data_IF_165642268491
#
_entry.id   IF_165642268491
#
_cell.length_a   1.000
_cell.length_b   1.000
_cell.length_c   1.000
_cell.angle_alpha   90.00
_cell.angle_beta   90.00
_cell.angle_gamma   90.00
#
_symmetry.space_group_name_H-M   'P 1'
#
loop_
_entity.id
_entity.type
_entity.pdbx_description
1 polymer ?
#
# COMPACT_ATOMS: atom_id res chain seq x y z
N UNK A 1 35.66 -13.29 -25.45
CA UNK A 1 35.01 -12.47 -25.50
C UNK A 1 35.38 -10.78 -25.50
N UNK A 2 35.59 -10.21 -26.51
CA UNK A 2 36.10 -9.34 -26.11
C UNK A 2 35.57 -7.97 -25.33
N UNK A 3 36.76 -7.19 -24.87
CA UNK A 3 36.10 -6.41 -24.04
C UNK A 3 34.81 -5.16 -24.04
N UNK A 4 34.85 -5.07 -25.82
CA UNK A 4 33.34 -4.33 -26.07
C UNK A 4 32.20 -4.51 -25.80
N UNK A 5 31.99 -6.41 -25.82
CA UNK A 5 31.13 -7.40 -25.58
C UNK A 5 30.51 -7.06 -24.36
N UNK A 6 31.50 -7.22 -23.28
CA UNK A 6 31.51 -6.76 -21.71
C UNK A 6 30.65 -5.46 -21.63
N UNK A 7 31.02 -4.48 -21.91
CA UNK A 7 30.32 -3.10 -21.99
C UNK A 7 29.41 -3.13 -22.30
N UNK A 8 29.03 -3.21 -23.23
CA UNK A 8 27.32 -3.49 -24.10
C UNK A 8 26.51 -4.30 -22.81
N UNK A 9 27.02 -5.04 -22.51
CA UNK A 9 26.28 -6.17 -21.55
C UNK A 9 25.96 -5.72 -20.59
N UNK A 10 26.67 -4.74 -19.17
CA UNK A 10 27.16 -4.07 -18.40
C UNK A 10 26.07 -2.79 -18.76
N UNK A 11 26.10 -2.07 -19.86
CA UNK A 11 25.65 -1.48 -20.06
C UNK A 11 23.80 -1.28 -19.99
N UNK A 12 23.29 -2.22 -20.90
CA UNK A 12 22.62 -2.74 -20.90
C UNK A 12 21.48 -3.51 -19.71
N UNK A 13 22.13 -3.92 -18.85
CA UNK A 13 21.84 -4.62 -17.71
C UNK A 13 21.46 -3.40 -16.29
N UNK A 14 22.38 -2.42 -16.73
CA UNK A 14 22.24 -0.89 -15.76
C UNK A 14 21.06 -0.66 -16.25
N UNK A 15 21.19 -0.14 -17.45
CA UNK A 15 19.77 0.34 -18.18
C UNK A 15 18.24 -0.08 -17.81
N UNK A 16 18.42 -1.15 -17.86
CA UNK A 16 17.27 -2.15 -17.37
C UNK A 16 17.17 -2.73 -16.28
N UNK A 17 17.92 -1.92 -15.13
CA UNK A 17 18.05 -2.25 -13.51
C UNK A 17 17.27 -0.79 -13.38
N UNK A 18 17.54 0.34 -13.65
CA UNK A 18 17.37 1.65 -14.13
C UNK A 18 15.53 1.85 -14.09
N UNK A 19 15.12 0.86 -15.50
CA UNK A 19 13.90 0.98 -15.72
C UNK A 19 13.05 0.51 -14.65
N UNK A 20 13.54 -0.92 -14.27
CA UNK A 20 13.03 -1.72 -12.90
C UNK A 20 12.66 -0.60 -11.98
N UNK A 21 13.73 0.05 -11.11
CA UNK A 21 13.32 1.22 -10.29
C UNK A 21 12.53 2.41 -10.45
N UNK A 22 12.61 2.98 -11.50
CA UNK A 22 11.73 3.98 -12.16
C UNK A 22 9.94 2.82 -11.52
N UNK A 23 10.06 2.13 -12.98
CA UNK A 23 8.82 1.62 -12.82
C UNK A 23 8.12 0.73 -11.37
N UNK A 24 8.54 0.71 -10.83
CA UNK A 24 8.41 -0.11 -9.13
C UNK A 24 8.31 1.17 -8.29
N UNK A 25 9.22 2.62 -8.46
CA UNK A 25 8.40 4.00 -8.17
C UNK A 25 7.16 4.58 -8.46
N UNK A 26 6.58 4.37 -9.64
CA UNK A 26 5.42 4.70 -10.20
C UNK A 26 4.42 3.56 -9.83
N UNK A 27 4.79 2.31 -9.92
CA UNK A 27 3.81 1.93 -9.30
C UNK A 27 3.58 1.85 -8.42
N UNK A 28 4.23 1.96 -7.27
CA UNK A 28 4.33 2.58 -5.32
C UNK A 28 3.59 3.72 -5.25
N UNK A 29 4.14 4.98 -5.84
CA UNK A 29 3.59 5.79 -6.07
C UNK A 29 1.84 5.78 -6.66
N UNK A 30 1.37 5.48 -7.73
CA UNK A 30 0.13 5.32 -7.83
C UNK A 30 -0.70 4.07 -6.73
N UNK A 31 -0.10 2.99 -6.53
CA UNK A 31 -0.80 2.70 -5.32
C UNK A 31 -1.55 3.76 -4.20
N UNK A 32 -0.48 4.12 -3.46
CA UNK A 32 -0.70 4.91 -2.26
C UNK A 32 -0.90 6.51 -2.27
N UNK A 33 -1.09 6.60 -3.79
CA UNK A 33 -1.58 8.12 -3.91
C UNK A 33 -2.96 8.25 -3.61
N UNK A 34 -4.12 7.47 -3.41
CA UNK A 34 -5.37 7.48 -3.19
C UNK A 34 -5.12 7.79 -1.76
N UNK A 35 -4.33 7.51 -0.38
CA UNK A 35 -4.53 7.38 0.80
C UNK A 35 -4.54 9.28 1.27
N UNK A 36 -3.30 10.10 1.06
CA UNK A 36 -3.49 11.40 1.20
C UNK A 36 -4.52 12.01 1.08
N UNK A 37 -5.50 11.39 -0.15
CA UNK A 37 -6.52 12.36 -0.87
C UNK A 37 -7.58 11.48 -0.12
N UNK A 38 -7.54 10.52 0.72
CA UNK A 38 -8.39 10.06 1.25
C UNK A 38 -8.57 10.66 2.99
N UNK A 39 -7.32 10.72 3.59
CA UNK A 39 -7.08 11.43 4.78
C UNK A 39 -7.71 13.08 4.45
N UNK A 40 -7.22 13.99 3.41
CA UNK A 40 -7.74 15.19 3.28
C UNK A 40 -9.23 15.27 3.14
N UNK A 41 -10.22 14.22 2.48
CA UNK A 41 -11.76 13.94 2.10
C UNK A 41 -12.21 14.22 3.81
N UNK A 42 -11.63 13.10 4.61
CA UNK A 42 -12.20 13.20 6.13
C UNK A 42 -11.79 14.38 6.96
N UNK A 43 -10.43 14.90 6.36
CA UNK A 43 -10.31 16.20 7.32
C UNK A 43 -11.58 17.30 7.37
N UNK A 44 -11.75 17.24 5.64
CA UNK A 44 -13.22 18.55 4.96
C UNK A 44 -14.02 17.99 5.00
N UNK A 45 -14.71 16.94 5.64
CA UNK A 45 -16.01 16.35 5.21
C UNK A 45 -15.85 15.49 6.58
N UNK A 46 -15.51 15.84 7.58
CA UNK A 46 -15.07 14.58 9.00
C UNK A 46 -17.02 14.30 9.24
N UNK A 47 -18.03 15.01 9.14
CA UNK A 47 -19.18 14.56 9.49
C UNK A 47 -19.60 13.20 8.61
N UNK A 48 -19.60 13.67 7.44
CA UNK A 48 -19.64 12.08 6.67
C UNK A 48 -18.83 10.94 6.76
N UNK A 49 -17.54 11.14 7.43
CA UNK A 49 -16.38 9.83 7.84
C UNK A 49 -17.29 9.19 9.22
N UNK A 50 -18.25 10.38 10.12
CA UNK A 50 -18.11 10.04 11.34
C UNK A 50 -19.52 9.17 10.85
N UNK A 51 -20.48 9.86 10.28
CA UNK A 51 -21.58 8.96 9.93
C UNK A 51 -21.32 8.09 9.73
N UNK A 52 -20.10 7.41 8.46
CA UNK A 52 -19.85 6.55 7.86
C UNK A 52 -19.66 5.10 9.36
N UNK A 53 -18.66 5.73 10.09
CA UNK A 53 -18.49 4.64 11.21
C UNK A 53 -19.30 4.46 12.25
N UNK A 54 -20.69 5.35 12.00
CA UNK A 54 -21.47 5.05 12.91
C UNK A 54 -22.91 4.15 12.61
N UNK A 55 -22.79 4.19 11.00
CA UNK A 55 -23.63 3.15 10.10
C UNK A 55 -22.84 1.82 9.28
N UNK A 56 -21.78 1.96 9.71
CA UNK A 56 -21.10 0.59 8.95
C UNK A 56 -21.23 -0.60 9.77
N UNK A 57 -21.10 -1.72 9.12
CA UNK A 57 -21.06 -3.41 9.57
C UNK A 57 -21.31 -3.61 11.42
N UNK A 58 -20.52 -2.69 11.73
CA UNK A 58 -20.18 -2.12 13.55
C UNK A 58 -20.32 -0.88 13.55
N UNK A 59 -21.82 -0.92 14.08
CA UNK A 59 -21.26 0.59 14.38
C UNK A 59 -20.42 0.96 16.30
N UNK A 60 -19.70 2.18 15.83
CA UNK A 60 -18.65 3.08 17.01
C UNK A 60 -19.30 3.27 17.51
N UNK A 61 -19.31 3.66 18.99
CA UNK A 61 -19.68 5.04 19.37
C UNK A 61 -18.31 5.87 18.99
N UNK A 62 -18.99 7.38 19.25
CA UNK A 62 -18.31 8.44 18.92
C UNK A 62 -16.82 8.44 19.16
N UNK A 63 -16.56 8.40 20.19
CA UNK A 63 -14.98 8.62 20.90
C UNK A 63 -14.16 7.40 20.02
N UNK A 64 -14.84 5.83 20.14
CA UNK A 64 -13.93 5.07 19.19
C UNK A 64 -14.17 5.36 17.88
N UNK A 65 -14.69 5.77 17.06
CA UNK A 65 -15.24 6.38 15.34
C UNK A 65 -13.82 7.69 15.60
N UNK A 66 -13.93 8.53 16.47
CA UNK A 66 -13.03 9.50 16.33
C UNK A 66 -11.30 9.04 16.27
N UNK A 67 -11.21 8.17 17.31
CA UNK A 67 -9.95 7.42 17.84
C UNK A 67 -9.52 6.34 16.48
N UNK A 68 -10.00 6.16 15.69
CA UNK A 68 -10.46 5.44 14.70
C UNK A 68 -10.16 6.30 13.30
N UNK A 69 -10.47 7.22 13.27
CA UNK A 69 -10.68 8.34 12.34
C UNK A 69 -8.74 8.99 11.93
N UNK A 70 -8.41 9.51 13.75
CA UNK A 70 -7.28 9.94 13.82
C UNK A 70 -5.87 8.88 13.49
N UNK A 71 -6.29 7.68 13.62
CA UNK A 71 -5.69 6.70 13.58
C UNK A 71 -5.14 6.53 12.05
N UNK A 72 -6.39 6.09 11.29
CA UNK A 72 -6.90 6.01 9.88
C UNK A 72 -5.75 7.02 9.07
N UNK A 73 -6.01 8.33 9.75
CA UNK A 73 -5.60 9.14 8.70
C UNK A 73 -3.98 9.45 9.37
N UNK A 74 -3.25 9.48 10.49
CA UNK A 74 -1.96 9.19 10.29
C UNK A 74 -1.68 8.40 9.89
N UNK A 75 -1.86 6.57 9.71
CA UNK A 75 -1.71 5.85 8.61
C UNK A 75 -1.94 6.15 6.92
N UNK A 76 -3.02 7.11 6.95
CA UNK A 76 -2.61 7.68 5.30
C UNK A 76 -1.93 8.37 5.32
N UNK A 77 -1.23 8.77 6.08
CA UNK A 77 -0.17 10.36 5.79
C UNK A 77 0.87 9.28 5.62
N UNK A 78 1.56 8.95 6.78
CA UNK A 78 2.82 8.50 7.66
C UNK A 78 2.85 7.35 6.65
N UNK A 79 2.19 6.19 6.22
CA UNK A 79 2.03 5.03 5.63
C UNK A 79 2.75 4.88 4.16
N UNK A 80 2.26 6.52 3.36
CA UNK A 80 3.13 6.06 2.11
C UNK A 80 4.12 7.09 2.22
N UNK A 81 5.00 7.95 2.76
CA UNK A 81 5.77 7.97 2.92
C UNK A 81 7.07 7.15 3.06
N UNK A 82 6.44 6.22 3.86
CA UNK A 82 7.03 4.46 4.32
C UNK A 82 7.32 3.99 3.27
N UNK A 83 6.27 3.43 2.46
CA UNK A 83 6.42 2.92 1.30
C UNK A 83 7.28 3.33 0.17
N UNK A 84 7.35 4.81 -0.15
CA UNK A 84 8.06 5.58 -1.25
C UNK A 84 8.67 5.40 -1.19
N UNK A 85 9.73 6.30 0.56
CA UNK A 85 11.32 6.62 0.28
C UNK A 85 11.81 4.85 0.94
N UNK A 86 11.25 4.33 1.34
CA UNK A 86 11.43 2.68 1.58
C UNK A 86 11.72 2.41 2.72
N UNK A 87 11.49 3.42 4.17
CA UNK A 87 11.39 3.47 5.43
C UNK A 87 10.41 2.32 5.78
N UNK A 88 11.18 1.09 6.09
CA UNK A 88 9.92 -0.28 6.92
C UNK A 88 8.91 -0.23 6.17
N UNK A 89 9.39 -0.35 4.37
CA UNK A 89 8.29 -0.45 3.38
C UNK A 89 7.61 -1.75 4.01
N UNK A 90 8.54 -2.60 4.06
CA UNK A 90 7.86 -4.55 4.33
C UNK A 90 6.48 -3.96 5.47
N UNK A 91 6.51 -3.36 6.66
CA UNK A 91 6.19 -3.40 7.62
C UNK A 91 5.25 -2.28 7.15
N UNK A 92 4.88 -1.33 7.08
CA UNK A 92 4.33 -0.49 5.89
C UNK A 92 2.87 -1.20 5.27
N UNK A 93 3.86 -1.80 4.30
CA UNK A 93 2.56 -2.76 3.35
C UNK A 93 1.87 -3.55 4.08
N UNK A 94 2.05 -4.67 4.82
CA UNK A 94 1.76 -5.21 5.78
C UNK A 94 0.75 -4.68 6.51
N UNK A 95 0.89 -3.42 7.34
CA UNK A 95 -0.03 -2.98 7.88
C UNK A 95 -1.10 -2.15 6.64
N UNK A 96 -0.79 -1.87 5.95
CA UNK A 96 -2.05 -1.70 4.99
C UNK A 96 -2.77 -2.50 4.62
N UNK A 97 -2.09 -3.75 4.29
CA UNK A 97 -3.07 -4.83 4.05
C UNK A 97 -4.04 -4.93 4.99
N UNK A 98 -3.90 -4.99 6.05
CA UNK A 98 -4.82 -5.31 7.68
C UNK A 98 -5.64 -3.88 7.47
N UNK A 99 -5.45 -2.84 7.25
CA UNK A 99 -6.38 -1.55 7.30
C UNK A 99 -6.89 -1.36 6.03
N UNK A 100 -6.19 -1.81 4.91
CA UNK A 100 -7.52 -1.91 3.69
C UNK A 100 -8.61 -2.95 3.65
N UNK A 101 -8.19 -4.37 4.50
CA UNK A 101 -9.02 -5.35 4.32
C UNK A 101 -9.81 -5.04 5.87
N UNK A 102 -9.68 -4.41 6.38
CA UNK A 102 -10.42 -3.99 7.94
C UNK A 102 -11.48 -2.79 7.37
N UNK A 103 -11.19 -2.11 6.91
CA UNK A 103 -12.25 -0.71 5.94
C UNK A 103 -13.46 -2.20 4.89
N UNK A 104 -12.48 -2.23 4.31
CA UNK A 104 -13.19 -3.24 3.16
C UNK A 104 -14.58 -3.64 4.25
N UNK A 105 -14.14 -4.75 5.51
CA UNK A 105 -15.25 -5.22 6.06
C UNK A 105 -16.18 -4.39 6.80
N UNK A 106 -15.67 -3.58 7.39
CA UNK A 106 -16.32 -2.72 8.54
C UNK A 106 -17.58 -1.69 8.01
N UNK A 107 -16.42 -0.89 6.72
CA UNK A 107 -17.48 0.16 5.85
C UNK A 107 -18.21 -0.42 4.56
N UNK A 108 -17.74 -1.54 3.87
CA UNK A 108 -18.32 -2.00 2.52
C UNK A 108 -18.95 -2.92 3.03
N UNK A 109 -20.02 -3.22 3.55
CA UNK A 109 -20.54 -4.62 3.67
C UNK A 109 -21.88 -5.14 2.93
N UNK A 110 -21.29 -5.23 1.26
CA UNK A 110 -22.44 -5.11 0.93
C UNK A 110 -23.22 -6.73 0.93
N UNK A 111 -23.13 -7.41 1.52
CA UNK A 111 -23.72 -8.87 1.91
C UNK A 111 -25.29 -8.56 2.54
N UNK A 112 -24.76 -6.75 3.39
CA UNK A 112 -26.36 -6.75 4.24
C UNK A 112 -27.30 -6.34 2.99
N UNK A 113 -27.49 -6.01 1.84
CA UNK A 113 -27.83 -5.35 1.28
C UNK A 113 -28.46 -6.62 0.05
N UNK A 114 -29.69 -6.15 -0.54
CA UNK A 114 -30.19 -7.04 -1.53
C UNK A 114 -29.47 -6.93 -3.14
N UNK A 115 -29.46 -7.95 -3.41
CA UNK A 115 -28.03 -8.48 -4.78
C UNK A 115 -28.67 -7.81 -5.67
N UNK A 116 -27.41 -6.74 -6.50
CA UNK A 116 -27.78 -6.06 -7.55
C UNK A 116 -27.90 -4.74 -7.28
N UNK A 117 -29.04 -3.94 -6.09
CA UNK A 117 -29.67 -3.07 -5.88
C UNK A 117 -28.34 -1.64 -5.48
N UNK A 118 -29.27 -0.47 -5.45
CA UNK A 118 -27.94 0.44 -5.64
C UNK A 118 -27.38 0.62 -4.25
N UNK A 119 -27.83 0.42 -2.83
CA UNK A 119 -26.98 0.29 -1.92
C UNK A 119 -25.68 -1.07 -1.65
N UNK A 120 -26.10 -1.93 -2.64
CA UNK A 120 -25.35 -3.31 -3.10
C UNK A 120 -24.01 -2.49 -3.60
N UNK A 121 -24.31 -1.98 -4.92
CA UNK A 121 -23.23 -1.41 -5.83
C UNK A 121 -22.10 -0.86 -5.04
N UNK A 122 -22.87 0.52 -4.24
CA UNK A 122 -22.14 1.74 -3.69
C UNK A 122 -21.42 0.75 -2.39
N UNK A 123 -21.20 -0.78 -1.81
CA UNK A 123 -20.72 -1.43 -1.32
C UNK A 123 -19.67 -1.85 -1.91
N UNK A 124 -20.10 -3.07 -2.80
CA UNK A 124 -19.58 -4.23 -3.85
C UNK A 124 -18.44 -3.38 -4.75
N UNK A 125 -18.24 -2.06 -4.92
CA UNK A 125 -17.15 -1.82 -5.77
C UNK A 125 -15.95 -1.16 -5.44
N UNK A 126 -15.94 -0.96 -3.67
CA UNK A 126 -15.56 0.10 -3.00
C UNK A 126 -14.84 -1.06 -1.91
N UNK A 127 -15.50 -2.36 -2.06
CA UNK A 127 -15.41 -3.66 -1.00
C UNK A 127 -13.70 -4.53 -2.56
N UNK A 128 -14.47 -4.43 -3.36
CA UNK A 128 -12.98 -4.94 -4.75
C UNK A 128 -11.96 -4.04 -4.69
N UNK A 129 -12.44 -3.03 -4.71
CA UNK A 129 -11.57 -1.65 -5.06
C UNK A 129 -10.69 -2.26 -3.82
N UNK A 130 -10.24 -2.30 -2.55
CA UNK A 130 -9.50 -2.52 -1.12
C UNK A 130 -9.03 -3.87 -1.48
N UNK A 131 -9.64 -4.97 -1.98
CA UNK A 131 -8.83 -6.01 -2.12
C UNK A 131 -8.15 -5.72 -3.28
N UNK A 132 -8.19 -5.16 -4.28
CA UNK A 132 -7.07 -4.81 -5.20
C UNK A 132 -6.15 -4.35 -4.33
N UNK A 133 -6.31 -3.13 -3.69
CA UNK A 133 -5.38 -2.54 -2.95
C UNK A 133 -4.11 -3.43 -1.71
N UNK A 134 -5.07 -4.43 -1.13
CA UNK A 134 -4.34 -4.78 -0.34
C UNK A 134 -3.34 -6.28 -1.57
N UNK A 135 -3.81 -6.82 -2.41
CA UNK A 135 -3.37 -7.74 -3.71
C UNK A 135 -1.87 -6.74 -4.23
N UNK A 136 -2.08 -5.39 -4.12
CA UNK A 136 -0.59 -4.75 -4.15
C UNK A 136 0.57 -4.28 -3.56
N UNK A 137 -0.34 -4.31 -2.27
CA UNK A 137 0.65 -4.04 -1.00
C UNK A 137 1.23 -5.58 -0.41
N UNK A 138 0.59 -6.65 -0.87
CA UNK A 138 1.37 -7.64 -0.45
C UNK A 138 2.49 -8.16 -1.45
N UNK A 139 2.41 -7.59 -2.63
CA UNK A 139 3.16 -7.70 -3.85
C UNK A 139 4.52 -6.78 -3.57
N UNK A 140 4.12 -5.60 -2.94
CA UNK A 140 5.23 -4.58 -1.76
C UNK A 140 5.93 -4.93 -1.14
N UNK A 141 5.42 -6.19 0.03
CA UNK A 141 5.77 -6.57 1.57
C UNK A 141 6.79 -7.66 0.65
N UNK A 142 6.09 -8.78 -0.34
CA UNK A 142 7.01 -9.86 -0.99
C UNK A 142 8.06 -8.94 -1.17
N UNK A 143 8.02 -8.44 -2.23
CA UNK A 143 9.43 -7.42 -3.25
C UNK A 143 10.53 -7.01 -2.21
N UNK A 144 10.05 -6.45 -0.76
CA UNK A 144 10.77 -5.75 -0.22
C UNK A 144 11.59 -7.02 0.94
N UNK A 145 10.65 -8.35 0.63
CA UNK A 145 11.47 -9.31 1.43
C UNK A 145 12.97 -10.12 0.74
N UNK A 146 12.83 -10.12 -0.55
CA UNK A 146 13.62 -10.38 -1.51
C UNK A 146 14.88 -9.45 -1.39
N UNK A 147 14.60 -8.15 -1.48
CA UNK A 147 15.47 -7.18 -2.15
C UNK A 147 16.58 -7.48 -0.52
N UNK A 148 15.83 -7.29 0.72
CA UNK A 148 16.87 -7.59 2.42
C UNK A 148 17.31 -8.70 2.05
N UNK A 149 17.07 -9.74 1.45
CA UNK A 149 17.57 -11.06 1.15
C UNK A 149 18.81 -11.13 0.63
N UNK A 150 18.28 -10.30 -0.54
CA UNK A 150 20.28 -10.31 -1.52
C UNK A 150 20.79 -9.67 -1.09
N UNK A 151 20.77 -8.79 -0.45
CA UNK A 151 21.27 -7.74 0.19
C UNK A 151 22.49 -8.13 1.57
N UNK A 152 21.68 -9.32 2.30
CA UNK A 152 22.14 -9.90 3.06
C UNK A 152 22.97 -10.97 3.01
N UNK A 153 23.14 -11.27 1.48
CA UNK A 153 23.97 -12.47 1.22
C UNK A 153 24.72 -11.84 -0.19
N UNK A 154 24.85 -11.02 -0.29
CA UNK A 154 26.24 -10.02 -1.33
C UNK A 154 27.36 -9.73 -0.01
N UNK A 155 27.90 -10.58 0.07
CA UNK A 155 29.37 -10.53 1.26
C UNK A 155 30.10 -10.05 -0.13
N UNK A 156 30.26 -9.08 0.33
CA UNK A 156 31.87 -7.99 -0.59
C UNK A 156 32.98 -8.71 -0.22
N UNK A 157 33.17 -9.41 -1.81
CA UNK A 157 34.75 -9.53 -1.75
C UNK A 157 35.93 -9.30 -1.02
N UNK A 158 36.06 -8.37 -0.41
CA UNK A 158 36.99 -7.18 0.33
C UNK A 158 37.60 -8.05 1.32
N UNK A 159 36.98 -8.43 2.37
CA UNK A 159 37.94 -9.21 3.38
C UNK A 159 38.28 -10.91 2.99
N UNK A 160 38.59 -11.11 2.18
CA UNK A 160 39.35 -12.06 1.91
C UNK A 160 41.00 -12.32 1.39
N UNK A 161 40.96 -11.00 1.42
CA UNK A 161 42.49 -9.83 1.22
C UNK A 161 43.40 -9.69 2.09
N UNK A 162 42.82 -10.10 3.74
CA UNK A 162 43.95 -9.75 4.30
C UNK A 162 44.79 -10.89 5.03
#
# INVERSE_FOLDING_TARGET
MTSQTQSWLLAAEQTRTEQHRFLAFIARLCLVLLFPFSCLNKIFDYQSAMAQAAHGWIPFPPAIATLLLVLGGTLEVVGPLCILFGFYRRQAALLFIFYVVATAVLFHNFWSFPFNGDAWNENFWPFLKNLGLAGGFLYIAGDARMQSLHGAFSFSPREAQK
#
